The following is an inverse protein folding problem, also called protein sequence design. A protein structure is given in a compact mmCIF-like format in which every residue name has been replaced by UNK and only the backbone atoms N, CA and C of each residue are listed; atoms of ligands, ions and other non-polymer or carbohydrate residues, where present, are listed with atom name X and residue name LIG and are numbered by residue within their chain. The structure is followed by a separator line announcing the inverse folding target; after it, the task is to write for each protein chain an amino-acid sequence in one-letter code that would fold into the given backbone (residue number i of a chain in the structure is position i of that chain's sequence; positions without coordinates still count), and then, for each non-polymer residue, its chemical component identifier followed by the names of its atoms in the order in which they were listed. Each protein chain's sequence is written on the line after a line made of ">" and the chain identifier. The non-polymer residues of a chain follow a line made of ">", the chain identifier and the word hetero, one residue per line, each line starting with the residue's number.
data_IF_870579940516
#
_entry.id   IF_870579940516
#
_cell.length_a   1.000
_cell.length_b   1.000
_cell.length_c   1.000
_cell.angle_alpha   90.00
_cell.angle_beta   90.00
_cell.angle_gamma   90.00
#
_symmetry.space_group_name_H-M   'P 1'
#
loop_
_entity.id
_entity.type
_entity.pdbx_description
1 polymer ?
#
# COMPACT_ATOMS: atom_id res chain seq x y z
N UNK A 1 -4.28 -24.08 15.49
CA UNK A 1 -3.91 -22.56 15.48
C UNK A 1 -4.14 -22.07 14.18
N UNK A 2 -3.75 -22.57 13.13
CA UNK A 2 -4.19 -21.94 11.75
C UNK A 2 -5.46 -22.12 11.19
N UNK A 3 -6.18 -22.94 11.30
CA UNK A 3 -7.05 -23.10 11.46
C UNK A 3 -8.66 -22.30 11.57
N UNK A 4 -7.97 -21.81 12.62
CA UNK A 4 -8.94 -21.39 13.88
C UNK A 4 -8.73 -19.47 14.05
N UNK A 5 -7.13 -19.49 13.60
CA UNK A 5 -7.18 -17.79 12.57
C UNK A 5 -8.12 -17.76 11.50
N UNK A 6 -8.21 -18.42 10.37
CA UNK A 6 -8.30 -18.47 9.11
C UNK A 6 -9.67 -18.40 8.97
N UNK A 7 -10.24 -19.02 10.28
CA UNK A 7 -11.92 -18.72 10.43
C UNK A 7 -12.39 -17.72 11.00
N UNK A 8 -11.73 -17.36 11.91
CA UNK A 8 -11.82 -16.09 12.67
C UNK A 8 -11.77 -14.84 12.10
N UNK A 9 -11.03 -14.42 10.54
CA UNK A 9 -10.67 -13.94 9.97
C UNK A 9 -11.81 -13.79 8.66
N UNK A 10 -12.30 -14.86 8.81
CA UNK A 10 -13.53 -15.12 6.96
C UNK A 10 -14.85 -14.84 8.05
N UNK A 11 -15.46 -15.18 9.15
CA UNK A 11 -16.26 -15.33 10.08
C UNK A 11 -17.35 -16.23 8.92
N UNK A 12 -16.84 -17.19 8.30
CA UNK A 12 -17.31 -18.34 7.40
C UNK A 12 -16.50 -19.61 7.44
N UNK A 13 -17.34 -20.43 7.54
CA UNK A 13 -16.64 -21.96 7.57
C UNK A 13 -16.56 -22.25 6.14
N UNK A 14 -17.08 -22.25 4.88
CA UNK A 14 -16.96 -22.26 3.56
C UNK A 14 -15.89 -21.75 2.83
N UNK A 15 -15.87 -20.26 3.33
CA UNK A 15 -14.95 -19.71 2.42
C UNK A 15 -13.53 -19.92 3.38
N UNK A 16 -13.42 -19.86 5.01
CA UNK A 16 -12.41 -20.64 5.72
C UNK A 16 -11.57 -22.16 5.03
N UNK A 17 -12.24 -22.80 4.87
CA UNK A 17 -11.87 -23.89 4.35
C UNK A 17 -11.24 -23.73 2.94
N UNK A 18 -12.34 -23.19 2.08
CA UNK A 18 -11.51 -23.27 0.79
C UNK A 18 -10.13 -22.18 0.63
N UNK A 19 -9.86 -21.57 1.25
CA UNK A 19 -8.82 -20.58 1.77
C UNK A 19 -7.78 -21.68 2.00
N UNK A 20 -7.72 -22.52 2.76
CA UNK A 20 -7.04 -23.71 3.93
C UNK A 20 -6.78 -24.89 2.85
N UNK A 21 -7.75 -25.08 1.40
CA UNK A 21 -7.90 -25.80 1.02
C UNK A 21 -7.94 -27.55 1.15
N UNK A 22 -9.15 -26.87 2.08
CA UNK A 22 -9.89 -28.34 2.96
C UNK A 22 -11.62 -28.65 2.99
N UNK A 23 -11.96 -29.17 3.88
CA UNK A 23 -13.34 -29.33 3.51
C UNK A 23 -13.87 -28.67 4.83
N UNK A 24 -15.37 -28.09 4.85
CA UNK A 24 -15.83 -27.46 5.84
C UNK A 24 -16.32 -28.17 6.70
N UNK A 25 -16.43 -30.04 7.28
CA UNK A 25 -16.60 -30.68 7.60
C UNK A 25 -15.24 -30.99 8.65
N UNK A 26 -14.11 -30.87 7.83
CA UNK A 26 -12.64 -31.03 8.63
C UNK A 26 -12.45 -29.69 9.20
N UNK A 27 -12.83 -28.80 8.94
CA UNK A 27 -12.61 -27.39 9.52
C UNK A 27 -13.53 -27.40 10.83
N UNK A 28 -14.79 -27.52 10.50
CA UNK A 28 -15.77 -27.48 11.68
C UNK A 28 -15.42 -28.63 13.08
N UNK A 29 -14.27 -29.98 12.62
CA UNK A 29 -13.62 -30.90 13.52
C UNK A 29 -12.40 -29.77 14.32
N UNK A 30 -11.94 -29.50 13.81
CA UNK A 30 -10.52 -28.66 14.00
C UNK A 30 -11.05 -27.79 14.90
N UNK A 31 -12.06 -26.77 14.92
CA UNK A 31 -12.33 -26.45 15.67
C UNK A 31 -13.06 -26.75 16.85
N UNK A 32 -13.86 -27.43 16.74
CA UNK A 32 -14.58 -28.60 17.43
C UNK A 32 -12.80 -28.79 19.11
N UNK A 33 -12.15 -29.97 18.20
CA UNK A 33 -10.89 -30.00 19.16
C UNK A 33 -10.22 -29.13 19.62
N UNK A 34 -10.15 -28.03 19.08
CA UNK A 34 -9.60 -26.80 19.79
C UNK A 34 -10.66 -26.27 20.80
N UNK A 35 -11.51 -26.21 21.00
CA UNK A 35 -12.84 -25.75 22.00
C UNK A 35 -13.03 -27.09 23.34
N UNK A 36 -12.74 -28.38 22.82
CA UNK A 36 -12.91 -29.16 23.70
C UNK A 36 -11.40 -28.91 24.60
N UNK A 37 -10.57 -28.79 23.37
CA UNK A 37 -8.68 -28.95 24.57
C UNK A 37 -8.65 -27.41 25.58
N UNK A 38 -9.19 -26.28 25.37
CA UNK A 38 -9.55 -25.66 26.07
C UNK A 38 -10.58 -25.42 26.98
N UNK A 39 -11.55 -26.07 27.11
CA UNK A 39 -12.53 -26.29 27.57
C UNK A 39 -13.65 -24.85 27.41
N UNK A 40 -13.67 -24.30 26.40
CA UNK A 40 -14.12 -23.30 26.07
C UNK A 40 -14.74 -23.05 24.46
N UNK A 41 -15.97 -22.45 24.86
CA UNK A 41 -16.86 -21.91 22.83
C UNK A 41 -15.83 -20.66 22.61
N UNK A 42 -15.43 -20.96 21.42
CA UNK A 42 -14.23 -20.15 20.37
C UNK A 42 -15.38 -18.72 19.56
N UNK A 43 -16.25 -20.11 19.49
CA UNK A 43 -17.71 -18.82 18.27
C UNK A 43 -18.83 -19.14 18.69
N UNK A 44 -19.74 -18.16 18.56
CA UNK A 44 -20.72 -17.94 18.41
C UNK A 44 -21.22 -18.49 16.79
N UNK A 45 -22.20 -19.17 16.87
CA UNK A 45 -22.28 -20.03 15.53
C UNK A 45 -23.94 -19.47 15.05
N UNK A 46 -24.83 -18.45 15.54
CA UNK A 46 -25.87 -18.15 15.61
C UNK A 46 -26.46 -16.69 16.02
N UNK A 47 -26.77 -15.82 15.49
CA UNK A 47 -27.16 -15.86 14.35
C UNK A 47 -26.43 -15.88 13.35
N UNK A 48 -25.29 -15.31 13.83
CA UNK A 48 -24.05 -15.19 12.70
C UNK A 48 -22.79 -15.27 13.44
N UNK A 49 -21.63 -15.91 12.75
CA UNK A 49 -20.31 -16.20 13.41
C UNK A 49 -19.71 -15.29 13.58
N UNK A 50 -19.41 -15.23 15.09
CA UNK A 50 -18.55 -14.77 15.71
C UNK A 50 -17.54 -15.13 16.94
N UNK A 51 -16.41 -14.18 16.86
CA UNK A 51 -15.61 -14.74 18.12
C UNK A 51 -16.33 -14.33 19.22
N UNK A 52 -16.19 -15.22 20.27
CA UNK A 52 -16.50 -15.07 21.87
C UNK A 52 -15.71 -14.30 22.55
N UNK A 53 -15.56 -13.73 23.65
CA UNK A 53 -13.83 -13.08 24.23
C UNK A 53 -13.16 -13.87 24.44
N UNK A 54 -13.23 -15.47 24.98
CA UNK A 54 -12.46 -16.23 24.67
C UNK A 54 -11.43 -16.52 23.78
N UNK A 55 -12.62 -16.59 22.26
CA UNK A 55 -12.06 -16.40 21.00
C UNK A 55 -10.90 -15.40 20.41
N UNK A 56 -11.86 -13.85 21.03
CA UNK A 56 -10.65 -12.87 20.75
C UNK A 56 -9.42 -13.03 21.83
N UNK A 57 -9.65 -13.49 23.09
CA UNK A 57 -8.28 -13.39 23.60
C UNK A 57 -7.29 -15.02 23.02
N UNK A 58 -7.50 -16.04 22.43
CA UNK A 58 -6.89 -17.03 21.84
C UNK A 58 -6.52 -16.43 20.50
N UNK A 59 -7.52 -15.36 19.35
CA UNK A 59 -6.88 -14.76 18.22
C UNK A 59 -5.56 -14.53 18.39
N UNK A 60 -5.64 -13.67 19.15
CA UNK A 60 -4.14 -12.51 19.89
C UNK A 60 -2.84 -13.11 19.83
N UNK A 61 -3.40 -14.52 20.74
CA UNK A 61 -2.40 -15.20 21.26
C UNK A 61 -1.90 -15.70 20.02
N UNK A 62 -2.96 -16.79 19.42
CA UNK A 62 -2.55 -17.30 18.19
C UNK A 62 -1.59 -16.69 16.69
N UNK A 63 -2.17 -15.85 16.39
CA UNK A 63 -1.27 -14.64 15.48
C UNK A 63 0.18 -14.73 16.28
N UNK A 64 0.60 -14.42 17.06
CA UNK A 64 1.48 -14.67 18.10
C UNK A 64 2.64 -15.92 17.80
N UNK A 65 2.25 -16.83 18.34
CA UNK A 65 2.25 -17.99 17.51
C UNK A 65 2.55 -18.58 16.81
N UNK A 66 1.89 -18.27 15.27
CA UNK A 66 2.19 -18.70 14.24
C UNK A 66 3.29 -17.79 13.68
N UNK A 67 3.02 -16.55 14.12
CA UNK A 67 4.15 -15.35 13.64
C UNK A 67 5.59 -16.11 13.95
N UNK A 68 5.95 -16.41 15.49
CA UNK A 68 7.10 -16.99 15.83
C UNK A 68 7.39 -18.17 15.27
N UNK A 69 6.31 -19.08 15.17
CA UNK A 69 6.79 -20.07 13.90
C UNK A 69 7.24 -19.64 12.53
N UNK A 70 6.67 -18.97 12.25
CA UNK A 70 7.69 -17.99 10.90
C UNK A 70 8.63 -18.09 10.43
N UNK A 71 8.97 -17.17 12.37
CA UNK A 71 10.06 -16.27 12.27
C UNK A 71 10.90 -17.70 13.15
N UNK A 72 10.89 -18.65 13.58
CA UNK A 72 11.89 -20.27 13.54
C UNK A 72 12.54 -20.42 12.21
N UNK A 73 10.86 -20.46 11.01
CA UNK A 73 11.56 -21.59 9.98
C UNK A 73 12.01 -20.35 9.05
N UNK A 74 12.39 -19.45 8.98
CA UNK A 74 12.78 -18.42 8.77
C UNK A 74 14.75 -18.03 8.76
N UNK A 75 14.40 -17.92 10.34
CA UNK A 75 15.63 -18.23 10.76
C UNK A 75 16.83 -19.20 10.81
N UNK A 76 16.26 -20.65 10.63
CA UNK A 76 16.97 -21.87 10.53
C UNK A 76 16.93 -21.95 8.97
N UNK A 77 16.21 -21.22 7.82
CA UNK A 77 16.38 -21.48 6.70
C UNK A 77 17.35 -20.58 6.21
N UNK A 78 17.78 -19.42 6.74
CA UNK A 78 18.70 -18.47 7.11
C UNK A 78 20.32 -19.28 7.09
N UNK A 79 20.08 -19.68 8.66
CA UNK A 79 21.19 -20.62 9.28
C UNK A 79 21.77 -21.51 8.35
N UNK A 80 20.85 -22.69 7.80
CA UNK A 80 21.72 -23.76 6.51
C UNK A 80 21.79 -23.21 5.23
N UNK A 81 21.97 -21.73 4.67
CA UNK A 81 21.70 -21.01 3.33
C UNK A 81 21.83 -21.78 2.69
N UNK A 82 20.33 -22.27 2.64
CA UNK A 82 19.15 -23.04 1.93
C UNK A 82 18.35 -21.44 1.03
N UNK A 83 18.68 -20.53 0.96
CA UNK A 83 18.35 -19.22 0.38
C UNK A 83 16.66 -19.70 -0.90
N UNK A 84 15.97 -20.58 0.20
CA UNK A 84 14.47 -20.95 -0.06
C UNK A 84 13.86 -20.29 0.52
N UNK A 85 12.70 -20.59 -0.05
CA UNK A 85 11.56 -19.26 0.74
C UNK A 85 10.28 -18.58 -0.12
N UNK A 86 9.92 -17.59 1.01
CA UNK A 86 8.61 -16.92 0.16
C UNK A 86 8.93 -15.40 0.43
N UNK A 87 9.01 -14.61 0.06
CA UNK A 87 8.85 -13.01 0.53
C UNK A 87 7.67 -12.45 0.30
N UNK A 88 6.91 -11.64 1.44
CA UNK A 88 5.20 -11.46 0.98
C UNK A 88 5.43 -10.21 1.36
N UNK A 89 5.40 -9.35 0.57
CA UNK A 89 5.20 -8.15 0.45
C UNK A 89 4.04 -7.16 -0.23
N UNK A 90 3.61 -6.35 0.57
CA UNK A 90 2.54 -5.16 -0.20
C UNK A 90 2.58 -3.86 -0.54
N UNK A 91 2.09 -3.82 -1.40
CA UNK A 91 2.92 -2.45 -1.94
C UNK A 91 1.01 -2.00 -2.59
N UNK A 92 0.73 -0.59 -2.59
CA UNK A 92 -0.34 0.11 -3.01
C UNK A 92 -0.45 -0.08 -4.42
N UNK A 93 -1.08 -0.35 -5.13
CA UNK A 93 -1.35 -0.35 -6.73
C UNK A 93 -0.97 0.93 -7.64
N UNK A 94 -1.21 1.93 -7.49
CA UNK A 94 -0.66 3.31 -7.58
C UNK A 94 1.05 3.43 -7.75
N UNK A 95 1.24 3.24 -6.38
CA UNK A 95 3.36 3.51 -5.88
C UNK A 95 3.64 2.34 -6.10
N UNK A 96 3.28 0.67 -6.03
CA UNK A 96 3.99 -0.26 -6.49
C UNK A 96 4.01 -0.29 -8.03
N UNK A 97 2.98 -0.42 -8.46
CA UNK A 97 3.15 -0.45 -10.25
C UNK A 97 5.03 0.25 -10.87
N UNK A 98 5.34 1.50 -10.19
CA UNK A 98 6.51 2.14 -10.71
C UNK A 98 7.90 1.66 -10.22
N UNK A 99 7.86 1.49 -8.76
CA UNK A 99 9.03 1.46 -8.21
C UNK A 99 9.65 0.00 -7.89
N UNK A 100 8.54 -1.16 -8.25
CA UNK A 100 9.02 -2.41 -8.09
C UNK A 100 9.50 -3.16 -9.34
N UNK A 101 9.45 -2.43 -10.34
CA UNK A 101 10.14 -2.70 -11.59
C UNK A 101 11.49 -2.18 -11.71
N UNK A 102 11.43 -1.46 -10.90
CA UNK A 102 13.15 -1.34 -10.74
C UNK A 102 14.24 -1.96 -9.93
N UNK A 103 13.15 -2.56 -8.77
CA UNK A 103 14.02 -2.96 -7.43
C UNK A 103 13.84 -5.04 -8.15
N UNK A 104 13.05 -5.12 -8.36
CA UNK A 104 12.80 -6.36 -8.47
C UNK A 104 13.59 -7.15 -9.87
N UNK A 105 14.21 -6.96 -11.01
CA UNK A 105 14.70 -7.81 -11.78
C UNK A 105 16.39 -7.72 -11.27
N UNK A 106 16.91 -7.19 -10.67
CA UNK A 106 18.30 -7.59 -10.13
C UNK A 106 18.24 -8.36 -8.59
N UNK A 107 16.95 -8.08 -7.95
CA UNK A 107 16.50 -9.21 -6.67
C UNK A 107 16.90 -10.19 -7.28
N UNK A 108 15.72 -10.61 -8.08
CA UNK A 108 15.49 -11.83 -8.70
C UNK A 108 16.59 -12.83 -9.12
N UNK A 109 17.49 -11.94 -9.99
CA UNK A 109 19.01 -12.46 -10.27
C UNK A 109 19.66 -13.02 -9.31
N UNK A 110 19.72 -12.21 -7.68
CA UNK A 110 20.74 -12.56 -6.73
C UNK A 110 20.17 -13.71 -6.06
N UNK A 111 18.46 -13.29 -6.41
CA UNK A 111 17.63 -14.65 -5.02
C UNK A 111 16.79 -15.55 -6.07
N UNK A 112 17.42 -15.89 -6.98
CA UNK A 112 16.13 -16.86 -7.97
C UNK A 112 15.46 -17.92 -7.18
N UNK A 113 16.03 -18.52 -5.98
CA UNK A 113 14.91 -19.35 -5.25
C UNK A 113 14.06 -19.01 -3.82
N UNK A 114 13.78 -17.54 -4.44
CA UNK A 114 12.73 -16.93 -3.41
C UNK A 114 11.60 -16.91 -4.46
N UNK A 115 10.27 -17.06 -3.63
CA UNK A 115 9.05 -16.91 -4.31
C UNK A 115 8.96 -15.48 -3.90
N UNK A 116 8.33 -14.68 -4.83
CA UNK A 116 7.82 -13.14 -4.02
C UNK A 116 6.55 -13.26 -4.52
N UNK A 117 5.84 -12.85 -3.06
CA UNK A 117 4.40 -13.14 -3.39
C UNK A 117 4.10 -11.69 -2.91
N UNK A 118 3.07 -11.08 -3.75
CA UNK A 118 2.74 -9.06 -4.21
C UNK A 118 1.75 -9.34 -4.20
N UNK A 119 1.07 -8.75 -2.57
CA UNK A 119 -0.25 -7.79 -2.43
C UNK A 119 -0.35 -6.75 -2.71
N UNK A 120 -1.45 -6.11 -3.45
CA UNK A 120 -1.47 -4.98 -4.21
C UNK A 120 -3.34 -4.71 -2.92
N UNK A 121 -3.15 -4.07 -1.79
CA UNK A 121 -3.72 -3.53 -1.05
C UNK A 121 -4.11 -2.34 -0.65
N UNK A 122 -4.87 -1.64 -0.12
CA UNK A 122 -4.88 -0.35 0.91
C UNK A 122 -3.90 -0.53 2.02
N UNK A 123 -3.54 0.59 2.40
CA UNK A 123 -2.71 0.90 3.44
C UNK A 123 -2.95 -0.29 4.97
N UNK A 124 -4.43 0.73 4.92
CA UNK A 124 -5.02 0.37 6.19
C UNK A 124 -5.26 -1.65 6.10
N UNK A 125 -5.47 -2.05 5.01
CA UNK A 125 -5.83 -3.44 5.12
C UNK A 125 -4.36 -4.10 5.12
N UNK A 126 -3.45 -3.70 4.66
CA UNK A 126 -2.25 -3.65 4.75
C UNK A 126 -1.23 -4.11 5.88
N UNK A 127 -1.61 -2.74 6.93
CA UNK A 127 -1.62 -2.94 8.20
C UNK A 127 -2.21 -4.36 8.99
N UNK A 128 -3.50 -4.40 8.93
CA UNK A 128 -3.68 -5.78 9.25
C UNK A 128 -3.05 -7.11 9.00
N UNK A 129 -2.51 -6.65 7.76
CA UNK A 129 -1.88 -7.96 7.54
C UNK A 129 -0.42 -8.47 7.98
N UNK A 130 -0.24 -7.52 8.32
CA UNK A 130 1.18 -7.45 8.80
C UNK A 130 0.66 -7.67 10.58
N UNK A 131 -0.30 -7.12 10.94
CA UNK A 131 -0.09 -7.99 12.38
C UNK A 131 -0.77 -8.94 12.43
N UNK A 132 -1.61 -10.11 11.64
CA UNK A 132 -1.86 -11.50 11.20
C UNK A 132 -0.39 -12.26 10.81
N UNK A 133 0.18 -11.25 10.86
CA UNK A 133 1.78 -12.25 9.38
C UNK A 133 1.81 -13.06 8.49
N UNK A 134 0.94 -12.59 7.84
CA UNK A 134 0.44 -12.43 6.18
C UNK A 134 1.66 -11.73 5.52
N UNK A 135 1.93 -10.79 6.09
CA UNK A 135 3.05 -9.64 4.88
C UNK A 135 4.52 -9.85 5.95
N UNK A 136 5.47 -9.92 5.02
CA UNK A 136 6.78 -9.42 6.10
C UNK A 136 7.09 -8.12 6.23
N UNK A 137 6.73 -6.92 4.81
CA UNK A 137 6.72 -5.73 5.15
C UNK A 137 5.81 -5.26 4.02
N UNK A 138 5.00 -4.10 4.13
CA UNK A 138 4.39 -3.30 2.52
C UNK A 138 5.36 -1.72 2.49
N UNK A 139 5.22 -1.42 1.70
CA UNK A 139 5.47 -0.45 0.98
C UNK A 139 4.10 0.63 0.65
N UNK A 140 4.39 1.93 1.81
CA UNK A 140 2.81 2.48 1.47
C UNK A 140 3.23 3.88 2.83
N UNK A 141 1.85 4.62 3.49
CA UNK A 141 1.63 4.97 4.18
C UNK A 141 1.06 4.47 5.46
N UNK A 142 1.32 4.84 6.36
CA UNK A 142 1.78 4.20 8.18
C UNK A 142 0.14 4.79 8.67
N UNK A 143 -1.17 4.41 8.21
CA UNK A 143 -1.86 4.97 8.98
C UNK A 143 -2.37 5.28 10.60
N UNK A 144 -1.75 4.79 11.58
CA UNK A 144 -1.88 4.50 12.84
C UNK A 144 -0.12 4.76 13.61
N UNK A 145 -0.65 5.07 14.62
CA UNK A 145 0.68 4.82 15.77
C UNK A 145 0.69 3.88 16.44
N UNK A 146 0.14 2.50 15.67
CA UNK A 146 0.54 1.28 16.84
C UNK A 146 2.01 1.24 16.89
N UNK A 147 2.56 0.99 17.83
CA UNK A 147 4.16 0.71 18.21
C UNK A 147 4.54 -0.73 18.06
N UNK A 148 3.88 -1.52 17.69
CA UNK A 148 4.41 -2.75 16.94
C UNK A 148 4.39 -2.57 15.53
N UNK A 149 4.19 -1.18 14.73
CA UNK A 149 4.59 -1.19 13.53
C UNK A 149 5.67 -0.41 13.52
N UNK A 150 6.47 -0.82 12.80
CA UNK A 150 8.44 -0.07 12.34
C UNK A 150 7.85 0.40 11.02
N UNK A 151 8.92 1.85 10.44
CA UNK A 151 8.56 2.69 9.39
C UNK A 151 10.25 2.93 8.96
N UNK A 152 10.82 2.94 8.12
CA UNK A 152 11.26 3.04 7.51
C UNK A 152 11.31 3.86 6.11
N UNK A 153 11.49 5.46 6.84
CA UNK A 153 11.19 6.34 5.33
C UNK A 153 11.64 6.50 3.83
N UNK A 154 10.83 6.12 3.34
CA UNK A 154 11.72 5.95 1.96
C UNK A 154 11.92 7.81 1.17
N UNK A 155 11.06 8.57 1.15
CA UNK A 155 10.72 9.53 0.47
C UNK A 155 9.44 10.06 0.62
N UNK A 156 9.68 11.90 0.93
CA UNK A 156 8.34 12.69 0.90
C UNK A 156 8.08 12.78 -0.61
N UNK A 157 6.85 12.30 -0.92
CA UNK A 157 6.33 12.17 -2.33
C UNK A 157 5.51 12.98 -2.28
N UNK A 158 5.82 14.43 -3.49
CA UNK A 158 5.06 16.10 -3.42
C UNK A 158 4.12 15.47 -4.33
N UNK A 159 2.97 16.54 -3.98
CA UNK A 159 1.64 16.29 -4.64
C UNK A 159 1.63 17.20 -6.01
N UNK A 160 1.41 16.96 -7.25
CA UNK A 160 1.45 17.52 -8.52
C UNK A 160 0.11 17.73 -8.77
N UNK A 161 -0.52 18.86 -9.78
CA UNK A 161 -1.48 18.82 -10.62
C UNK A 161 -0.92 18.24 -12.00
N UNK A 162 -1.96 17.54 -12.77
CA UNK A 162 -1.42 17.14 -14.05
C UNK A 162 -2.57 17.50 -14.94
N UNK A 163 -1.77 18.33 -15.58
CA UNK A 163 -2.96 18.85 -17.06
C UNK A 163 -2.09 18.88 -18.63
N UNK A 164 -3.02 18.15 -19.52
CA UNK A 164 -2.94 18.59 -20.54
C UNK A 164 -2.81 19.53 -21.14
N UNK A 165 -1.65 20.07 -21.74
CA UNK A 165 -1.26 21.80 -22.51
C UNK A 165 -2.28 22.00 -23.21
N UNK A 166 -2.85 21.71 -24.06
CA UNK A 166 -3.78 21.70 -24.83
C UNK A 166 -5.13 22.43 -24.09
N UNK A 167 -5.56 21.10 -22.88
CA UNK A 167 -7.21 21.86 -22.39
C UNK A 167 -6.31 23.74 -21.38
N UNK A 168 -5.27 23.92 -21.43
CA UNK A 168 -4.52 25.17 -21.01
C UNK A 168 -4.80 26.30 -21.98
N UNK A 169 -4.59 25.97 -23.39
CA UNK A 169 -4.46 26.24 -24.03
C UNK A 169 -5.97 27.20 -24.54
N UNK A 170 -6.98 26.04 -24.78
CA UNK A 170 -8.14 25.98 -24.68
C UNK A 170 -8.97 27.01 -23.79
N UNK A 171 -8.23 26.85 -22.83
CA UNK A 171 -8.82 27.63 -21.50
C UNK A 171 -8.23 28.93 -21.36
N UNK A 172 -6.92 29.69 -21.48
CA UNK A 172 -5.97 30.51 -22.13
C UNK A 172 -5.55 30.94 -23.00
N UNK A 173 -5.44 30.46 -24.15
CA UNK A 173 -5.21 30.78 -25.52
C UNK A 173 -3.99 31.20 -25.72
N UNK A 174 -3.18 32.67 -25.68
CA UNK A 174 -1.72 33.05 -25.96
C UNK A 174 -1.58 32.95 -24.53
N UNK A 175 -2.02 33.32 -23.57
CA UNK A 175 -1.37 33.31 -22.19
C UNK A 175 -1.12 32.20 -21.25
N UNK A 176 -1.21 31.03 -21.93
CA UNK A 176 -0.56 29.87 -21.35
C UNK A 176 0.18 29.57 -20.83
N UNK A 177 1.63 29.95 -21.92
CA UNK A 177 2.92 29.87 -21.32
C UNK A 177 3.03 30.80 -20.14
N UNK A 178 2.64 32.03 -20.07
CA UNK A 178 2.95 32.95 -18.89
C UNK A 178 1.98 32.09 -17.77
N UNK A 179 1.04 31.63 -17.84
CA UNK A 179 0.18 30.58 -16.99
C UNK A 179 1.27 29.78 -16.46
N UNK A 180 1.26 28.78 -17.28
CA UNK A 180 2.12 27.69 -16.72
C UNK A 180 3.50 28.26 -15.99
N UNK A 181 4.15 29.19 -16.47
CA UNK A 181 5.65 29.91 -15.96
C UNK A 181 5.17 30.22 -14.35
N UNK A 182 4.23 30.57 -13.93
CA UNK A 182 3.29 31.15 -12.25
C UNK A 182 3.25 30.75 -12.08
N UNK A 183 3.35 28.75 -12.93
CA UNK A 183 2.37 27.98 -11.38
C UNK A 183 4.03 26.71 -11.30
N UNK A 184 5.15 27.31 -12.19
CA UNK A 184 6.04 26.21 -11.92
C UNK A 184 6.60 26.41 -10.14
N UNK A 185 6.76 26.67 -9.87
CA UNK A 185 6.71 26.81 -8.30
C UNK A 185 5.93 26.76 -7.18
N UNK A 186 4.60 26.47 -8.08
CA UNK A 186 4.04 25.84 -6.81
C UNK A 186 2.09 26.48 -7.35
N UNK A 187 1.07 25.93 -7.20
CA UNK A 187 -0.51 26.22 -7.80
C UNK A 187 -1.08 25.84 -6.29
N UNK A 188 -2.09 27.35 -6.63
CA UNK A 188 -3.83 26.72 -5.47
C UNK A 188 -4.64 25.88 -6.50
N UNK A 189 -5.35 25.45 -6.57
CA UNK A 189 -6.46 25.08 -6.74
C UNK A 189 -7.48 26.23 -7.73
N UNK A 190 -7.81 26.86 -6.70
CA UNK A 190 -8.63 28.20 -7.03
C UNK A 190 -8.39 28.29 -8.49
N UNK A 191 -7.01 28.39 -9.05
CA UNK A 191 -6.94 28.70 -10.70
C UNK A 191 -7.10 27.67 -11.57
N UNK A 192 -7.64 26.24 -11.42
CA UNK A 192 -8.37 25.12 -12.10
C UNK A 192 -9.78 25.03 -11.76
N UNK A 193 -10.61 26.06 -11.29
CA UNK A 193 -12.18 25.79 -10.82
C UNK A 193 -12.79 25.46 -11.57
N UNK A 194 -12.61 26.08 -13.34
CA UNK A 194 -13.70 25.67 -14.08
C UNK A 194 -12.81 24.63 -15.25
N UNK A 195 -11.90 24.23 -14.80
CA UNK A 195 -10.99 22.83 -15.96
C UNK A 195 -12.20 22.03 -14.82
N UNK A 196 -12.28 20.75 -15.99
CA UNK A 196 -12.85 19.08 -15.51
C UNK A 196 -11.92 18.12 -14.63
N UNK A 197 -12.01 17.64 -13.76
CA UNK A 197 -11.05 17.11 -12.89
C UNK A 197 -11.60 15.42 -12.86
N UNK A 198 -10.48 14.47 -12.95
CA UNK A 198 -10.42 13.17 -12.92
C UNK A 198 -10.38 13.03 -11.57
N UNK A 199 -11.02 12.46 -10.97
CA UNK A 199 -10.45 11.59 -9.77
C UNK A 199 -10.52 10.72 -8.89
N UNK A 200 -9.92 10.27 -8.43
CA UNK A 200 -9.50 8.95 -7.17
C UNK A 200 -10.63 8.67 -6.93
N UNK A 201 -11.46 7.36 -6.60
CA UNK A 201 -12.84 6.99 -5.74
C UNK A 201 -12.22 7.24 -4.04
N UNK A 202 -12.95 7.66 -3.44
CA UNK A 202 -13.36 7.80 -1.88
C UNK A 202 -12.37 7.36 -1.21
N UNK A 203 -11.52 6.02 -1.20
CA UNK A 203 -11.32 5.24 -0.61
C UNK A 203 -9.96 5.14 -0.48
N UNK A 204 -9.19 6.42 -1.31
CA UNK A 204 -7.45 6.08 -1.26
C UNK A 204 -7.02 7.51 -0.76
N UNK A 205 -6.18 7.56 -0.13
CA UNK A 205 -5.80 8.29 1.09
C UNK A 205 -5.37 9.75 0.11
N UNK A 206 -5.23 9.55 -0.82
CA UNK A 206 -4.51 10.58 -1.93
C UNK A 206 -5.95 11.40 -1.85
N UNK A 207 -7.08 11.05 -1.69
CA UNK A 207 -8.24 11.67 -2.08
C UNK A 207 -8.28 12.56 -0.86
N UNK A 208 -7.99 12.14 0.07
CA UNK A 208 -8.21 12.68 1.53
C UNK A 208 -7.82 14.39 1.88
N UNK A 209 -6.42 14.43 1.38
CA UNK A 209 -5.58 15.19 0.67
C UNK A 209 -5.74 16.00 -0.06
N UNK A 210 -6.18 15.75 -1.19
CA UNK A 210 -6.73 16.38 -2.14
C UNK A 210 -8.05 17.16 -1.77
N UNK A 211 -8.99 16.47 -1.18
CA UNK A 211 -10.53 17.16 -0.82
C UNK A 211 -10.00 17.86 -0.02
N UNK A 212 -9.15 18.25 1.13
CA UNK A 212 -8.28 19.72 1.72
C UNK A 212 -7.99 20.73 0.66
N UNK A 213 -7.61 20.38 -0.38
CA UNK A 213 -6.92 21.60 -1.08
C UNK A 213 -8.54 22.09 -1.83
N UNK A 214 -8.97 21.13 -1.95
CA UNK A 214 -10.51 21.87 -2.83
C UNK A 214 -11.18 22.60 -1.53
N UNK A 215 -11.28 22.33 -0.50
CA UNK A 215 -12.12 22.74 0.57
C UNK A 215 -10.95 24.03 0.89
N UNK A 216 -10.07 24.15 0.78
CA UNK A 216 -8.96 25.57 0.68
C UNK A 216 -9.63 26.60 -0.19
N UNK A 217 -9.39 25.76 -1.44
CA UNK A 217 -10.13 26.62 -2.64
C UNK A 217 -11.39 27.08 -2.70
N UNK A 218 -11.85 26.69 -2.05
CA UNK A 218 -13.51 27.38 -2.05
C UNK A 218 -14.64 26.80 -2.79
N UNK A 219 -14.36 25.66 -3.62
CA UNK A 219 -14.91 24.88 -4.76
C UNK A 219 -15.09 23.67 -4.71
N UNK A 220 -16.37 23.01 -5.15
CA UNK A 220 -16.38 21.61 -5.29
C UNK A 220 -16.01 21.49 -7.36
N UNK A 221 -14.83 20.52 -7.16
CA UNK A 221 -14.66 20.24 -8.33
C UNK A 221 -15.87 19.83 -9.78
N UNK A 222 -15.83 20.04 -10.39
CA UNK A 222 -16.45 19.61 -11.58
C UNK A 222 -16.34 17.91 -11.88
N UNK A 223 -16.54 16.56 -11.30
CA UNK A 223 -15.82 15.63 -11.64
C UNK A 223 -16.23 14.74 -12.71
N UNK A 224 -15.68 14.60 -14.00
CA UNK A 224 -16.12 14.27 -14.83
C UNK A 224 -15.83 12.26 -15.19
N UNK A 225 -14.61 12.16 -14.41
CA UNK A 225 -14.56 10.56 -14.23
C UNK A 225 -14.40 10.55 -12.71
N UNK A 226 -14.36 9.37 -11.87
CA UNK A 226 -14.00 8.87 -10.30
C UNK A 226 -13.69 7.12 -10.53
N UNK A 227 -12.47 7.18 -10.75
CA UNK A 227 -11.45 5.89 -11.13
C UNK A 227 -10.99 5.31 -10.07
N UNK A 228 -10.45 4.02 -10.18
CA UNK A 228 -9.80 3.30 -9.18
C UNK A 228 -8.45 2.88 -9.51
N UNK A 229 -8.10 3.17 -10.98
CA UNK A 229 -6.94 2.62 -11.67
C UNK A 229 -6.02 4.14 -12.97
N UNK A 230 -4.90 3.81 -11.81
CA UNK A 230 -4.30 5.13 -12.48
C UNK A 230 -3.95 4.62 -13.80
N UNK A 231 -3.85 3.56 -14.35
CA UNK A 231 -3.88 3.38 -15.76
C UNK A 231 -4.82 4.33 -16.66
N UNK A 232 -6.53 3.60 -16.01
CA UNK A 232 -7.29 5.14 -16.31
C UNK A 232 -7.29 6.23 -16.59
N UNK A 233 -6.58 6.49 -15.54
CA UNK A 233 -6.49 8.20 -15.20
C UNK A 233 -6.37 8.51 -16.36
N UNK A 234 -4.91 8.22 -16.73
CA UNK A 234 -3.59 8.06 -17.25
C UNK A 234 -4.12 8.29 -18.92
N UNK A 235 -5.06 7.09 -19.37
CA UNK A 235 -5.54 7.16 -20.39
C UNK A 235 -6.77 8.40 -20.82
N UNK A 236 -7.17 8.87 -20.05
CA UNK A 236 -8.33 10.17 -20.03
C UNK A 236 -7.21 11.32 -19.68
N UNK A 237 -6.07 11.26 -19.65
CA UNK A 237 -5.82 12.54 -19.07
C UNK A 237 -5.62 14.06 -20.46
N UNK A 238 -5.95 13.67 -21.63
CA UNK A 238 -6.57 14.84 -22.39
C UNK A 238 -7.77 15.06 -22.10
N UNK A 239 -8.66 14.81 -21.09
CA UNK A 239 -10.25 15.07 -21.18
C UNK A 239 -10.26 16.12 -19.61
N UNK A 240 -9.32 15.60 -18.54
CA UNK A 240 -9.60 16.41 -17.56
C UNK A 240 -7.88 16.49 -16.93
N UNK A 241 -8.45 17.73 -15.99
CA UNK A 241 -7.07 17.54 -14.59
C UNK A 241 -6.95 16.55 -13.33
N UNK A 242 -6.48 15.82 -13.20
CA UNK A 242 -5.85 15.09 -11.94
C UNK A 242 -4.19 15.08 -10.82
N UNK A 243 -4.44 14.38 -10.08
CA UNK A 243 -3.77 14.64 -8.90
C UNK A 243 -2.55 13.50 -9.23
N UNK A 244 -1.33 13.57 -8.62
CA UNK A 244 -0.80 12.80 -9.06
C UNK A 244 0.46 12.97 -8.35
N UNK A 245 1.29 12.10 -7.58
CA UNK A 245 2.64 12.62 -6.98
C UNK A 245 3.50 12.83 -7.33
N UNK A 246 5.08 12.89 -7.42
CA UNK A 246 6.22 13.66 -7.69
C UNK A 246 6.69 11.67 -8.79
N UNK A 247 6.55 11.25 -7.84
CA UNK A 247 7.50 9.29 -8.13
C UNK A 247 6.50 8.98 -9.80
N UNK A 248 5.58 9.60 -9.75
CA UNK A 248 5.23 9.31 -11.06
C UNK A 248 5.29 10.05 -12.37
N UNK A 249 5.82 11.65 -12.12
CA UNK A 249 6.37 12.16 -13.47
C UNK A 249 7.17 11.99 -14.18
N UNK A 250 8.17 10.95 -13.96
CA UNK A 250 8.84 11.24 -15.22
C UNK A 250 8.99 9.97 -16.35
N UNK A 251 8.01 9.42 -15.98
CA UNK A 251 7.21 7.98 -16.67
C UNK A 251 5.82 8.31 -17.05
N UNK A 252 5.26 9.50 -17.51
CA UNK A 252 4.52 10.57 -17.76
C UNK A 252 4.47 11.48 -18.80
N UNK A 253 5.92 12.01 -18.45
CA UNK A 253 6.42 12.90 -19.24
C UNK A 253 7.23 12.08 -20.66
N UNK A 254 7.85 10.80 -20.19
CA UNK A 254 7.91 10.06 -21.57
C UNK A 254 6.97 9.49 -22.81
N UNK A 255 5.60 9.10 -21.72
CA UNK A 255 4.12 8.75 -22.74
C UNK A 255 3.99 10.23 -23.20
N UNK A 256 3.34 11.50 -22.20
CA UNK A 256 2.61 12.44 -22.06
C UNK A 256 3.45 13.51 -22.34
N UNK A 257 3.92 14.14 -23.83
CA UNK A 257 5.34 15.25 -23.44
C UNK A 257 4.85 16.40 -23.33
N UNK A 258 3.45 16.61 -23.86
CA UNK A 258 2.44 17.62 -24.10
C UNK A 258 2.05 18.14 -22.06
N UNK A 259 2.14 16.77 -21.43
CA UNK A 259 2.12 16.97 -19.84
C UNK A 259 2.43 18.05 -19.14
N UNK A 260 1.68 18.90 -18.34
CA UNK A 260 2.17 19.77 -17.55
C UNK A 260 2.06 19.55 -15.94
N UNK A 261 2.86 19.43 -15.05
CA UNK A 261 3.07 19.23 -14.19
C UNK A 261 3.34 20.55 -13.51
N UNK A 262 2.61 20.52 -12.07
CA UNK A 262 2.62 21.71 -11.07
C UNK A 262 1.98 21.62 -9.75
N UNK A 263 2.92 21.85 -9.20
CA UNK A 263 3.52 21.32 -7.58
C UNK A 263 2.16 22.17 -6.90
N UNK A 264 1.36 21.52 -6.24
CA UNK A 264 0.13 21.68 -5.28
C UNK A 264 0.18 22.64 -3.97
N UNK A 265 0.13 23.47 -3.93
CA UNK A 265 -0.04 24.14 -2.41
C UNK A 265 -1.31 24.24 -1.43
N UNK A 266 -0.97 23.88 -0.40
CA UNK A 266 -2.20 23.75 0.70
C UNK A 266 -1.30 24.69 1.43
N UNK A 267 -2.23 25.74 1.97
CA UNK A 267 -2.17 27.16 2.88
C UNK A 267 -0.27 27.29 2.51
N UNK A 268 -0.05 27.92 1.49
CA UNK A 268 1.63 28.17 0.82
C UNK A 268 2.52 27.10 1.04
N UNK A 269 2.10 26.19 1.51
CA UNK A 269 3.08 24.93 2.05
C UNK A 269 3.02 24.26 0.43
N UNK A 270 4.00 23.33 -0.06
CA UNK A 270 3.76 21.96 -0.86
C UNK A 270 3.02 20.61 -0.11
N UNK A 271 2.27 20.09 -0.53
CA UNK A 271 1.65 19.26 -0.49
C UNK A 271 2.30 17.81 -0.37
N UNK A 272 2.58 16.91 0.77
CA UNK A 272 3.34 15.68 -0.15
C UNK A 272 2.55 14.89 0.86
N UNK A 273 2.99 13.52 0.60
CA UNK A 273 2.32 12.29 0.74
C UNK A 273 3.69 11.38 1.01
N UNK A 274 3.99 10.89 2.38
CA UNK A 274 5.21 10.72 2.93
C UNK A 274 5.13 9.23 2.42
N UNK A 275 6.34 8.08 1.71
CA UNK A 275 5.94 6.40 1.53
C UNK A 275 7.19 6.18 2.42
N UNK A 276 7.03 5.29 3.26
CA UNK A 276 7.76 4.33 3.68
C UNK A 276 7.49 2.92 3.49
N UNK A 277 8.39 2.10 4.07
CA UNK A 277 8.40 1.02 4.59
C UNK A 277 7.81 0.19 5.54
N UNK A 278 7.07 -0.32 5.76
CA UNK A 278 5.87 -0.33 7.36
C UNK A 278 6.63 -1.91 7.51
N UNK A 279 7.05 -2.35 8.42
CA UNK A 279 6.91 -4.10 8.94
C UNK A 279 6.54 -3.95 10.28
N UNK A 280 6.17 -5.48 10.71
CA UNK A 280 5.99 -5.64 12.36
C UNK A 280 7.47 -5.63 13.11
N UNK A 281 7.26 -5.38 13.72
CA UNK A 281 8.94 -5.25 15.29
C UNK A 281 9.50 -6.32 15.81
N UNK A 282 8.22 -7.60 15.92
CA UNK A 282 8.67 -8.83 16.62
C UNK A 282 8.68 -9.83 14.80
N UNK A 283 8.54 -9.48 13.36
CA UNK A 283 8.79 -10.06 12.53
C UNK A 283 10.18 -10.41 12.50
N UNK A 284 10.89 -11.36 11.98
CA UNK A 284 12.14 -11.74 11.79
C UNK A 284 12.08 -11.64 9.80
N UNK A 285 12.80 -10.30 9.70
CA UNK A 285 13.17 -9.99 8.38
C UNK A 285 14.60 -10.73 8.34
N UNK A 286 14.02 -12.16 7.09
CA UNK A 286 15.27 -13.06 6.61
C UNK A 286 16.44 -12.16 5.52
N UNK A 287 17.70 -12.81 5.26
CA UNK A 287 18.26 -11.88 4.60
C UNK A 287 17.98 -11.67 3.45
N UNK A 288 17.01 -12.28 2.66
CA UNK A 288 16.70 -11.96 1.55
C UNK A 288 15.34 -10.90 1.78
N UNK A 289 14.59 -10.87 2.58
CA UNK A 289 13.71 -9.62 2.94
C UNK A 289 14.86 -8.42 3.34
N UNK A 290 15.69 -8.13 3.94
CA UNK A 290 16.57 -7.64 4.49
C UNK A 290 17.41 -6.79 3.56
N UNK A 291 18.13 -7.38 2.06
CA UNK A 291 18.49 -7.12 0.99
C UNK A 291 17.81 -6.19 -0.36
N UNK A 292 16.17 -6.81 0.24
CA UNK A 292 14.98 -6.45 -0.66
C UNK A 292 15.19 -4.96 -0.56
N UNK A 293 14.64 -4.79 1.18
CA UNK A 293 14.49 -3.42 1.89
C UNK A 293 15.79 -2.68 1.29
N UNK A 294 17.12 -2.94 1.32
CA UNK A 294 18.06 -2.46 1.36
C UNK A 294 18.33 -1.97 -0.20
N UNK A 295 18.12 -2.79 -0.96
CA UNK A 295 17.82 -2.43 -2.38
C UNK A 295 16.60 -0.76 -2.66
N UNK A 296 15.73 -1.27 -2.09
CA UNK A 296 14.36 -0.27 -2.21
C UNK A 296 14.67 1.06 -1.61
N UNK A 297 15.07 1.13 -0.34
CA UNK A 297 15.82 2.32 0.13
C UNK A 297 17.05 3.09 -0.57
N UNK A 298 17.75 2.29 -1.32
CA UNK A 298 18.77 2.71 -2.07
C UNK A 298 18.19 3.36 -3.15
N UNK A 299 17.16 2.53 -3.95
CA UNK A 299 16.46 3.61 -5.03
C UNK A 299 15.88 5.24 -4.84
N UNK A 300 15.62 5.03 -3.46
CA UNK A 300 15.32 6.20 -2.88
C UNK A 300 16.52 7.30 -2.27
N UNK A 301 17.38 6.97 -3.14
CA UNK A 301 18.57 7.90 -2.06
C UNK A 301 18.89 7.79 -0.27
N UNK A 302 17.73 6.86 0.74
CA UNK A 302 17.79 6.83 1.74
C UNK A 302 18.40 5.79 2.11
N UNK A 303 19.38 5.81 3.37
CA UNK A 303 20.18 4.83 4.39
C UNK A 303 19.03 4.09 4.64
N UNK A 304 19.31 2.94 4.13
CA UNK A 304 18.82 1.71 5.13
C UNK A 304 19.41 1.01 6.20
N UNK A 305 18.27 0.61 7.33
CA UNK A 305 19.10 0.32 8.59
C UNK A 305 19.68 -1.45 8.62
N UNK A 306 19.68 -1.70 7.06
CA UNK A 306 20.51 -2.91 7.27
C UNK A 306 21.45 -2.95 5.84
N UNK A 307 21.90 -1.18 5.63
CA UNK A 307 23.13 -1.16 4.83
C UNK A 307 24.22 -0.91 5.88
N UNK A 308 24.96 -2.16 5.65
CA UNK A 308 26.52 -2.18 6.12
C UNK A 308 27.16 -0.91 5.57
N UNK A 309 27.89 -0.04 6.49
CA UNK A 309 28.89 0.74 6.60
C UNK A 309 29.95 -0.20 6.03
N UNK A 310 30.58 -0.14 4.83
CA UNK A 310 31.42 -0.35 3.66
C UNK A 310 32.46 0.16 4.99
#
# INVERSE_FOLDING_TARGET
>A
MRYFVELAENLNFTRAAQNLSTSQQNLSVHIKKLEDYYDTILFHRKPQIKLTQAGSALYDSAIKILMESDNISSRLSDIKHHHIGTLYIGATPYRGSYWLPMVLPDYIKKWPNITINLTNEKSARMEQMLMSGELDFFVGIKQGDDPLLKTIPLMNDRLYLAVNKNLLIEHFGSDTDNFIAGCQQGTTLDKFKDFPFICFKSDYRLHKIVNACFEEAGFEPRRIFEVDSIDVMLALFEFGVFFLTEIRIPSLQERYPEGVFLPVLLQNDYVFSPLSIIYHKNRYLSRYARDFISRTTALFGTPGPFSRHR
#
